data_IF_203352206601
#
_entry.id   IF_203352206601
#
_cell.length_a   1.000
_cell.length_b   1.000
_cell.length_c   1.000
_cell.angle_alpha   90.00
_cell.angle_beta   90.00
_cell.angle_gamma   90.00
#
_symmetry.space_group_name_H-M   'P 1'
#
loop_
_entity.id
_entity.type
_entity.pdbx_description
1 polymer ?
#
# COMPACT_ATOMS: atom_id res chain seq x y z
N UNK A 1 16.67 15.11 12.78
CA UNK A 1 17.47 16.25 12.36
C UNK A 1 18.86 15.78 11.75
N UNK A 2 19.92 15.53 12.25
CA UNK A 2 21.12 15.18 11.14
C UNK A 2 21.16 13.83 10.86
N UNK A 3 20.71 13.11 10.72
CA UNK A 3 20.08 12.43 8.97
C UNK A 3 19.58 12.98 7.72
N UNK A 4 18.46 14.37 8.23
CA UNK A 4 18.05 14.96 7.40
C UNK A 4 18.95 15.94 6.67
N UNK A 5 19.58 16.36 7.76
CA UNK A 5 20.53 17.77 7.37
C UNK A 5 22.02 17.00 6.23
N UNK A 6 22.49 15.39 6.79
CA UNK A 6 23.13 15.16 5.96
C UNK A 6 23.00 14.54 4.38
N UNK A 7 21.67 14.10 4.57
CA UNK A 7 20.64 14.13 3.00
C UNK A 7 20.91 14.96 1.94
N UNK A 8 20.03 16.38 3.15
CA UNK A 8 20.15 17.76 2.51
C UNK A 8 21.63 18.18 1.55
N UNK A 9 22.39 18.12 2.73
CA UNK A 9 23.77 18.55 1.93
C UNK A 9 24.33 17.34 0.70
N UNK A 10 23.99 15.97 0.80
CA UNK A 10 24.80 14.81 0.08
C UNK A 10 24.19 14.83 -1.18
N UNK A 11 22.65 15.33 -1.22
CA UNK A 11 21.92 16.09 -2.34
C UNK A 11 22.44 17.22 -2.94
N UNK A 12 22.87 18.57 -2.15
CA UNK A 12 23.21 19.90 -2.47
C UNK A 12 25.12 19.74 -3.60
N UNK A 13 25.48 18.41 -3.08
CA UNK A 13 26.55 18.40 -3.80
C UNK A 13 26.63 18.08 -5.40
N UNK A 14 25.78 17.52 -5.97
CA UNK A 14 25.61 17.21 -7.52
C UNK A 14 25.32 18.86 -7.90
N UNK A 15 24.44 19.28 -7.19
CA UNK A 15 23.68 20.77 -8.00
C UNK A 15 24.75 21.53 -7.87
N UNK A 16 25.69 21.56 -6.77
CA UNK A 16 27.12 22.40 -7.04
C UNK A 16 27.90 21.77 -7.95
N UNK A 17 28.92 20.76 -8.07
CA UNK A 17 29.52 20.40 -8.53
C UNK A 17 29.04 20.73 -10.24
N UNK A 18 27.86 20.08 -10.86
CA UNK A 18 27.63 20.46 -11.92
C UNK A 18 27.33 21.36 -12.41
N UNK A 19 26.57 22.32 -11.52
CA UNK A 19 27.02 23.98 -11.87
C UNK A 19 27.85 24.29 -12.49
N UNK A 20 29.13 23.93 -11.57
CA UNK A 20 30.19 24.62 -11.42
C UNK A 20 31.06 24.27 -12.27
N UNK A 21 30.60 22.82 -12.68
CA UNK A 21 31.71 22.20 -13.97
C UNK A 21 31.02 22.97 -15.30
N UNK A 22 29.61 22.89 -15.41
CA UNK A 22 28.57 23.39 -16.59
C UNK A 22 29.29 25.11 -16.65
N UNK A 23 29.20 25.96 -16.20
CA UNK A 23 29.68 26.97 -16.29
C UNK A 23 31.01 27.33 -16.37
N UNK A 24 32.03 26.78 -16.37
CA UNK A 24 33.85 26.92 -16.10
C UNK A 24 33.72 26.31 -16.96
N UNK A 25 33.14 25.12 -17.80
CA UNK A 25 33.67 24.33 -19.46
C UNK A 25 32.51 24.68 -19.98
N UNK A 26 31.52 25.53 -20.13
CA UNK A 26 30.54 25.47 -21.31
C UNK A 26 30.35 27.28 -21.51
N UNK A 27 31.15 27.63 -20.25
CA UNK A 27 30.52 29.33 -20.38
C UNK A 27 28.87 29.88 -20.03
N UNK A 28 28.57 31.32 -20.74
CA UNK A 28 27.60 31.47 -20.73
C UNK A 28 26.50 31.49 -22.32
N UNK A 29 27.46 31.87 -23.03
CA UNK A 29 26.93 31.98 -24.55
C UNK A 29 26.67 30.45 -25.15
N UNK A 30 25.60 29.92 -24.92
CA UNK A 30 25.55 28.82 -25.28
C UNK A 30 24.02 28.52 -26.26
N UNK A 31 24.09 27.58 -27.69
CA UNK A 31 22.89 27.49 -27.80
C UNK A 31 22.19 26.89 -27.56
N UNK A 32 20.65 27.27 -27.73
CA UNK A 32 19.36 26.90 -27.14
C UNK A 32 19.49 25.37 -26.42
N UNK A 33 20.28 24.32 -27.38
CA UNK A 33 19.85 23.07 -27.32
C UNK A 33 20.71 22.73 -25.76
N UNK A 34 21.70 23.49 -25.70
CA UNK A 34 22.18 23.31 -24.59
C UNK A 34 21.90 23.71 -23.15
N UNK A 35 21.24 24.68 -23.19
CA UNK A 35 20.18 25.41 -22.07
C UNK A 35 18.83 24.27 -21.47
N UNK A 36 18.49 23.60 -22.78
CA UNK A 36 17.29 22.36 -22.76
C UNK A 36 17.69 21.56 -22.08
N UNK A 37 18.78 20.89 -22.49
CA UNK A 37 19.63 20.09 -21.64
C UNK A 37 20.28 20.17 -20.43
N UNK A 38 20.83 21.39 -20.47
CA UNK A 38 20.53 21.68 -18.76
C UNK A 38 19.91 21.76 -17.71
N UNK A 39 18.43 21.83 -18.52
CA UNK A 39 17.04 22.22 -17.64
C UNK A 39 16.70 21.08 -17.51
N UNK A 40 16.46 19.76 -18.46
CA UNK A 40 15.92 18.53 -18.43
C UNK A 40 16.43 17.46 -17.24
N UNK A 41 17.90 17.98 -17.25
CA UNK A 41 18.92 17.03 -16.23
C UNK A 41 18.24 17.40 -14.90
N UNK A 42 18.15 19.09 -14.39
CA UNK A 42 17.73 19.63 -13.24
C UNK A 42 16.40 19.01 -13.28
N UNK A 43 15.59 18.91 -14.04
CA UNK A 43 14.48 18.39 -13.81
C UNK A 43 14.60 17.25 -13.09
N UNK A 44 15.35 16.21 -14.09
CA UNK A 44 15.44 14.60 -13.60
C UNK A 44 16.10 14.47 -12.11
N UNK A 45 16.82 15.56 -11.85
CA UNK A 45 17.35 15.30 -10.38
C UNK A 45 16.19 16.06 -8.82
N UNK A 46 15.69 16.84 -9.37
CA UNK A 46 14.80 16.91 -8.70
C UNK A 46 13.27 16.37 -8.82
N UNK A 47 13.30 15.46 -9.55
CA UNK A 47 12.41 14.01 -9.09
C UNK A 47 12.82 13.23 -8.18
N UNK A 48 14.27 12.88 -8.38
CA UNK A 48 14.81 12.51 -6.84
C UNK A 48 14.89 13.33 -5.65
N UNK A 49 14.58 14.31 -5.34
CA UNK A 49 14.52 15.25 -4.56
C UNK A 49 13.39 14.96 -4.44
N UNK A 50 12.42 15.30 -4.80
CA UNK A 50 10.46 15.56 -4.57
C UNK A 50 10.57 13.88 -4.14
N UNK A 51 10.41 12.33 -4.82
CA UNK A 51 10.56 11.07 -4.24
C UNK A 51 10.00 11.12 -2.97
N UNK A 52 10.65 11.64 -1.49
CA UNK A 52 10.69 11.33 -0.38
C UNK A 52 9.30 12.39 0.05
N UNK A 53 8.64 13.56 -0.81
CA UNK A 53 7.46 13.92 -0.34
C UNK A 53 6.39 13.16 -0.86
N UNK A 54 6.63 12.14 -1.78
CA UNK A 54 5.54 11.33 -2.15
C UNK A 54 5.17 9.82 -1.39
N UNK A 55 6.16 10.19 -0.41
CA UNK A 55 5.79 8.63 0.55
C UNK A 55 4.93 8.54 1.60
N UNK A 56 3.97 7.35 1.25
CA UNK A 56 2.93 7.56 2.24
C UNK A 56 3.58 6.51 3.44
N UNK A 57 2.34 6.72 4.73
CA UNK A 57 2.78 6.53 5.74
C UNK A 57 2.46 4.53 5.52
N UNK A 58 2.97 3.61 5.84
CA UNK A 58 2.52 2.20 6.34
C UNK A 58 3.50 1.15 5.53
N UNK A 59 3.75 0.03 6.17
CA UNK A 59 4.78 -1.23 5.96
C UNK A 59 5.06 -1.56 4.20
N UNK A 60 3.56 -1.31 3.43
CA UNK A 60 3.82 -1.77 1.98
C UNK A 60 4.59 -0.33 1.32
N UNK A 61 4.90 0.62 2.15
CA UNK A 61 5.70 2.06 1.52
C UNK A 61 7.05 1.68 1.41
N UNK A 62 7.09 1.15 1.77
CA UNK A 62 9.31 0.61 2.09
C UNK A 62 9.29 -0.38 0.59
N UNK A 63 8.91 -1.16 -0.07
CA UNK A 63 8.94 -1.69 -1.38
C UNK A 63 8.75 -0.91 -2.44
N UNK A 64 7.41 -0.55 -2.33
CA UNK A 64 6.89 1.00 -3.06
C UNK A 64 8.13 1.95 -3.40
N UNK A 65 8.77 2.28 -2.08
CA UNK A 65 9.80 3.27 -2.24
C UNK A 65 11.08 2.70 -2.69
N UNK A 66 11.62 1.80 -2.79
CA UNK A 66 12.49 1.06 -3.29
C UNK A 66 12.39 1.26 -5.09
N UNK A 67 11.01 0.56 -5.62
CA UNK A 67 11.23 0.72 -6.40
C UNK A 67 11.29 2.31 -7.49
N UNK A 68 10.82 2.75 -6.61
CA UNK A 68 10.21 4.62 -7.43
C UNK A 68 11.42 4.99 -7.27
N UNK A 69 12.46 4.94 -6.42
CA UNK A 69 13.77 5.55 -6.63
C UNK A 69 15.13 4.94 -7.07
N UNK A 70 14.52 3.49 -7.62
CA UNK A 70 15.64 2.69 -8.40
C UNK A 70 14.83 3.47 -10.38
N UNK A 71 13.44 3.97 -10.62
CA UNK A 71 12.75 4.64 -11.22
C UNK A 71 13.62 5.57 -11.70
N UNK A 72 13.60 6.69 -10.83
CA UNK A 72 13.77 8.17 -11.00
C UNK A 72 15.62 8.25 -11.10
N UNK A 73 16.15 7.19 -9.94
CA UNK A 73 17.65 7.45 -10.30
C UNK A 73 18.05 6.79 -11.51
N UNK A 74 17.74 5.93 -12.33
CA UNK A 74 17.70 5.06 -13.52
C UNK A 74 17.26 6.31 -14.82
N UNK A 75 16.10 7.35 -14.90
CA UNK A 75 15.79 7.68 -15.45
C UNK A 75 17.11 9.53 -15.56
N UNK A 76 17.34 9.90 -14.26
CA UNK A 76 18.55 10.53 -14.19
C UNK A 76 19.70 10.63 -14.56
N UNK A 77 20.11 8.69 -14.66
CA UNK A 77 20.95 8.75 -15.29
C UNK A 77 21.09 8.74 -16.99
N UNK A 78 19.97 8.09 -17.36
CA UNK A 78 19.59 8.36 -18.56
C UNK A 78 19.90 10.04 -19.31
N UNK A 79 19.03 10.91 -18.45
CA UNK A 79 18.87 11.99 -19.24
C UNK A 79 20.31 12.87 -18.64
N UNK A 80 20.87 12.30 -17.70
CA UNK A 80 21.81 13.19 -17.79
C UNK A 80 22.95 12.59 -18.86
N UNK A 81 23.08 11.62 -19.10
CA UNK A 81 23.94 11.19 -20.16
C UNK A 81 23.65 11.79 -21.72
N UNK A 82 22.38 11.32 -21.76
CA UNK A 82 21.90 12.51 -22.69
C UNK A 82 22.14 13.62 -22.95
N UNK A 83 21.73 14.14 -21.81
CA UNK A 83 21.88 15.79 -21.86
C UNK A 83 23.43 16.18 -22.07
N UNK A 84 24.03 15.57 -21.21
CA UNK A 84 25.71 15.81 -21.67
C UNK A 84 26.10 15.69 -22.77
N UNK A 85 25.74 14.36 -23.72
CA UNK A 85 25.93 14.72 -24.99
C UNK A 85 25.28 15.82 -25.96
N UNK A 86 24.06 15.89 -25.68
CA UNK A 86 23.76 17.48 -26.43
C UNK A 86 24.80 18.73 -25.70
N UNK A 87 25.24 18.67 -24.86
CA UNK A 87 25.97 19.96 -23.97
C UNK A 87 27.01 20.00 -24.76
N UNK A 88 27.58 18.86 -24.88
CA UNK A 88 28.89 18.30 -25.97
C UNK A 88 28.78 18.85 -27.31
N UNK A 89 27.66 18.76 -27.96
CA UNK A 89 27.83 18.90 -29.20
C UNK A 89 27.49 20.13 -29.79
N UNK A 90 26.69 21.11 -28.73
CA UNK A 90 25.96 22.13 -29.27
C UNK A 90 25.61 22.42 -30.11
N UNK A 91 24.52 21.46 -30.54
CA UNK A 91 23.72 21.77 -31.55
C UNK A 91 23.05 22.96 -31.81
N UNK A 92 23.14 23.58 -33.11
CA UNK A 92 22.32 25.03 -33.28
C UNK A 92 21.03 24.68 -32.82
N UNK A 93 20.51 23.76 -33.94
CA UNK A 93 18.78 23.59 -33.72
C UNK A 93 18.42 22.71 -32.29
N UNK A 94 17.72 23.52 -31.65
CA UNK A 94 16.98 22.66 -30.29
C UNK A 94 16.18 21.12 -30.43
N UNK A 95 15.44 21.10 -31.58
CA UNK A 95 14.92 20.36 -32.14
C UNK A 95 14.58 18.48 -31.53
N UNK A 96 16.37 18.30 -31.71
CA UNK A 96 16.73 16.72 -31.42
C UNK A 96 16.47 16.69 -29.94
N UNK A 97 17.19 17.73 -28.69
CA UNK A 97 17.79 17.90 -27.31
C UNK A 97 16.00 17.86 -27.00
N UNK A 98 14.91 18.53 -27.50
CA UNK A 98 14.01 18.48 -27.01
C UNK A 98 12.86 17.34 -27.27
N UNK A 99 12.97 16.62 -27.96
CA UNK A 99 12.58 15.63 -28.47
C UNK A 99 13.33 14.42 -28.07
N UNK A 100 14.76 14.64 -27.95
CA UNK A 100 14.82 12.76 -27.05
C UNK A 100 14.58 12.97 -25.38
N UNK A 101 14.54 14.60 -24.70
CA UNK A 101 14.80 14.28 -23.76
C UNK A 101 13.37 14.27 -23.32
N UNK A 102 12.18 15.10 -23.83
CA UNK A 102 10.76 15.18 -23.86
C UNK A 102 10.70 13.30 -24.18
N UNK A 103 10.76 12.64 -24.22
CA UNK A 103 10.80 11.19 -24.65
C UNK A 103 11.27 10.51 -23.55
N UNK A 104 12.15 10.90 -23.02
CA UNK A 104 12.87 9.95 -22.23
C UNK A 104 12.03 10.61 -20.23
N UNK A 105 11.52 11.55 -20.37
CA UNK A 105 10.40 12.17 -19.56
C UNK A 105 9.38 11.58 -19.84
N UNK A 106 8.65 11.73 -20.71
CA UNK A 106 7.52 11.12 -21.07
C UNK A 106 7.60 9.75 -20.65
N UNK A 107 8.34 8.18 -21.23
CA UNK A 107 8.32 7.26 -20.28
C UNK A 107 8.48 6.99 -18.86
N UNK A 108 9.96 8.00 -18.37
CA UNK A 108 9.47 8.01 -17.11
C UNK A 108 7.93 7.96 -16.11
N UNK A 109 7.64 9.12 -16.57
CA UNK A 109 6.12 9.80 -16.05
C UNK A 109 4.95 8.69 -16.52
N UNK A 110 4.75 7.84 -17.71
CA UNK A 110 3.97 7.01 -17.99
C UNK A 110 4.30 5.58 -16.61
N UNK A 111 5.73 4.74 -16.71
CA UNK A 111 6.39 4.19 -15.57
C UNK A 111 5.80 4.15 -14.25
N UNK A 112 6.13 5.44 -13.80
CA UNK A 112 5.66 5.83 -12.36
C UNK A 112 4.36 5.53 -12.22
N UNK A 113 3.52 6.47 -13.25
CA UNK A 113 1.92 6.56 -13.10
C UNK A 113 1.45 5.28 -13.04
N UNK A 114 1.85 3.83 -13.95
CA UNK A 114 1.55 3.01 -14.11
C UNK A 114 1.95 1.88 -12.36
N UNK A 115 3.24 2.65 -12.25
CA UNK A 115 3.64 1.64 -10.70
C UNK A 115 2.60 2.25 -9.73
N UNK A 116 2.17 3.50 -9.77
CA UNK A 116 1.32 4.10 -8.75
C UNK A 116 -0.12 3.79 -8.79
N UNK A 117 -0.37 3.11 -9.77
CA UNK A 117 -2.12 2.23 -10.34
C UNK A 117 -1.92 1.49 -9.77
N UNK A 118 -1.47 0.67 -10.07
CA UNK A 118 -0.70 -1.05 -9.43
C UNK A 118 -0.73 -1.20 -8.03
N UNK A 119 -0.13 -0.38 -7.25
CA UNK A 119 0.34 -0.27 -6.20
C UNK A 119 -0.88 0.25 -5.36
N UNK A 120 -1.74 1.23 -5.92
CA UNK A 120 -3.03 1.22 -4.92
C UNK A 120 -3.87 -0.14 -5.24
N UNK A 121 -4.30 -0.48 -6.25
CA UNK A 121 -5.44 -1.51 -6.75
C UNK A 121 -4.60 -2.79 -5.77
N UNK A 122 -2.95 -2.67 -5.54
CA UNK A 122 -2.63 -3.75 -4.49
C UNK A 122 -2.64 -3.81 -3.17
N UNK A 123 -2.86 -2.11 -2.75
CA UNK A 123 -2.71 -2.20 -1.53
C UNK A 123 -4.27 -1.53 -0.72
N UNK A 124 -5.17 -1.39 -1.66
CA UNK A 124 -6.25 -1.87 -1.13
C UNK A 124 -6.95 -3.44 -1.17
N UNK A 125 -6.43 -4.04 -1.75
CA UNK A 125 -6.93 -5.68 -1.75
C UNK A 125 -6.12 -5.93 -0.27
N UNK A 126 -4.97 -5.52 -0.06
CA UNK A 126 -4.16 -6.04 1.54
C UNK A 126 -4.80 -5.49 2.32
N UNK A 127 -5.60 -4.19 2.43
CA UNK A 127 -5.76 -3.73 3.54
C UNK A 127 -7.51 -3.99 4.01
N UNK A 128 -7.84 -4.13 2.42
CA UNK A 128 -9.49 -5.72 3.15
C UNK A 128 -9.04 -7.01 3.70
N UNK A 129 -7.96 -7.04 2.81
CA UNK A 129 -7.94 -8.30 3.50
C UNK A 129 -7.18 -8.97 4.87
N UNK A 130 -6.50 -7.09 5.07
CA UNK A 130 -6.04 -7.18 6.65
C UNK A 130 -7.66 -6.91 7.57
N UNK A 131 -8.78 -5.95 7.24
CA UNK A 131 -9.72 -5.91 7.61
C UNK A 131 -10.27 -7.57 8.26
N UNK A 132 -10.81 -7.50 7.00
CA UNK A 132 -11.43 -9.67 6.87
C UNK A 132 -10.43 -10.51 8.11
N UNK A 133 -9.15 -10.11 8.08
CA UNK A 133 -8.24 -11.17 8.94
C UNK A 133 -8.67 -10.50 10.66
N UNK A 134 -8.66 -9.42 11.19
CA UNK A 134 -9.21 -8.76 12.40
C UNK A 134 -10.81 -8.85 12.70
N UNK A 135 -11.65 -8.82 11.77
CA UNK A 135 -13.29 -9.02 12.26
C UNK A 135 -13.50 -10.37 12.61
N UNK A 136 -12.45 -11.38 11.49
CA UNK A 136 -12.71 -12.91 11.82
C UNK A 136 -12.04 -13.00 13.32
N UNK A 137 -10.97 -12.86 13.42
CA UNK A 137 -10.38 -12.70 14.93
C UNK A 137 -10.65 -11.95 16.20
N UNK A 138 -11.71 -11.12 15.80
CA UNK A 138 -12.73 -10.28 16.70
C UNK A 138 -13.78 -11.52 16.79
N UNK A 139 -14.13 -11.92 16.15
CA UNK A 139 -15.36 -13.03 16.53
C UNK A 139 -14.87 -14.36 17.64
N UNK A 140 -13.95 -14.44 16.62
CA UNK A 140 -13.14 -15.88 17.91
C UNK A 140 -12.79 -15.32 19.28
N UNK A 141 -12.15 -14.26 19.29
CA UNK A 141 -11.61 -13.84 20.76
C UNK A 141 -12.90 -13.58 21.39
N UNK A 142 -14.28 -13.34 20.99
CA UNK A 142 -15.78 -12.82 21.55
C UNK A 142 -16.17 -14.28 21.97
N UNK A 143 -16.43 -15.00 21.20
CA UNK A 143 -16.45 -16.49 21.80
C UNK A 143 -15.86 -17.22 22.85
N UNK A 144 -14.31 -17.34 22.61
CA UNK A 144 -13.60 -17.44 23.72
C UNK A 144 -13.86 -16.31 25.25
N UNK A 145 -14.14 -15.53 24.81
CA UNK A 145 -14.46 -14.23 26.68
C UNK A 145 -15.83 -14.98 26.96
N UNK A 146 -16.76 -15.02 25.87
CA UNK A 146 -17.81 -15.97 26.34
C UNK A 146 -17.87 -17.17 27.10
N UNK A 147 -17.03 -18.17 26.64
CA UNK A 147 -16.83 -19.67 26.93
C UNK A 147 -16.38 -19.22 28.67
N UNK A 148 -15.91 -18.27 28.97
CA UNK A 148 -15.34 -17.79 30.48
C UNK A 148 -16.20 -17.11 30.62
N UNK A 149 -17.41 -16.79 30.18
CA UNK A 149 -18.11 -15.93 31.32
C UNK A 149 -19.45 -16.67 31.73
N UNK A 150 -19.24 -18.03 31.22
CA UNK A 150 -20.12 -18.31 30.86
C UNK A 150 -20.18 -19.83 32.36
N UNK A 151 -20.85 -19.78 33.19
CA UNK A 151 -20.68 -20.88 34.28
C UNK A 151 -21.27 -22.22 34.09
N UNK A 152 -22.59 -21.91 33.13
CA UNK A 152 -23.50 -23.38 33.00
C UNK A 152 -23.10 -24.17 32.01
N UNK A 153 -22.75 -25.38 32.40
CA UNK A 153 -22.05 -26.36 31.52
C UNK A 153 -22.44 -26.98 30.11
N UNK A 154 -23.63 -26.58 30.12
CA UNK A 154 -24.96 -27.02 28.33
C UNK A 154 -24.19 -25.96 27.76
N UNK A 155 -24.44 -24.68 28.18
CA UNK A 155 -24.28 -23.65 27.17
C UNK A 155 -22.95 -23.26 26.65
N UNK A 156 -22.07 -23.75 28.10
CA UNK A 156 -20.75 -23.22 27.53
C UNK A 156 -20.38 -24.36 26.61
N UNK A 157 -20.61 -25.86 26.76
CA UNK A 157 -20.17 -26.43 26.00
C UNK A 157 -20.79 -25.96 24.15
N UNK A 158 -22.12 -25.29 23.65
CA UNK A 158 -22.37 -25.03 23.02
C UNK A 158 -21.52 -24.00 22.25
N UNK A 159 -20.98 -22.85 23.00
CA UNK A 159 -20.08 -21.78 22.68
C UNK A 159 -18.92 -22.06 22.46
N UNK A 160 -18.85 -23.41 23.07
CA UNK A 160 -17.08 -23.84 22.66
C UNK A 160 -17.62 -24.59 20.96
N UNK A 161 -18.43 -25.49 21.04
CA UNK A 161 -18.62 -26.03 19.80
C UNK A 161 -18.93 -24.93 18.67
N UNK A 162 -19.41 -23.50 18.84
CA UNK A 162 -19.44 -22.65 17.90
C UNK A 162 -18.09 -21.94 17.50
N UNK A 163 -17.16 -21.80 18.29
CA UNK A 163 -15.95 -21.61 18.97
C UNK A 163 -14.65 -22.86 17.57
N UNK A 164 -15.00 -23.96 17.67
CA UNK A 164 -14.56 -24.74 17.66
C UNK A 164 -14.66 -24.59 15.77
N UNK A 165 -16.15 -24.42 15.51
CA UNK A 165 -16.52 -24.26 14.23
C UNK A 165 -16.03 -23.68 13.50
N UNK A 166 -16.26 -22.21 14.09
CA UNK A 166 -15.77 -20.50 13.44
C UNK A 166 -14.28 -21.35 13.06
N UNK A 167 -13.71 -21.75 14.05
CA UNK A 167 -12.03 -22.08 14.02
C UNK A 167 -11.78 -23.06 12.78
N UNK A 168 -12.45 -23.94 12.82
CA UNK A 168 -12.01 -25.09 11.60
C UNK A 168 -12.73 -24.40 10.37
N UNK A 169 -13.66 -22.95 9.87
CA UNK A 169 -13.80 -22.63 9.17
C UNK A 169 -12.68 -21.34 8.71
N UNK A 170 -12.56 -21.52 6.83
CA UNK A 170 -11.36 -20.41 6.82
C UNK A 170 -11.68 -19.13 6.97
N UNK A 171 -10.47 -18.45 7.61
CA UNK A 171 -10.82 -17.37 7.34
C UNK A 171 -10.78 -16.25 6.45
N UNK A 172 -10.70 -17.14 4.56
CA UNK A 172 -11.29 -16.54 3.94
C UNK A 172 -12.79 -15.54 4.13
N UNK A 173 -12.49 -14.22 3.33
CA UNK A 173 -14.08 -13.71 3.46
C UNK A 173 -14.20 -13.34 1.55
N UNK A 174 -15.25 -13.70 1.58
CA UNK A 174 -15.81 -13.64 -0.05
C UNK A 174 -17.11 -11.96 0.12
N UNK A 175 -17.53 -11.96 -0.87
CA UNK A 175 -18.65 -10.42 -1.00
C UNK A 175 -19.93 -11.40 -0.16
N UNK A 176 -19.80 -12.90 -0.78
CA UNK A 176 -21.39 -13.76 -0.79
C UNK A 176 -20.82 -13.77 0.98
N UNK A 177 -19.89 -14.06 1.75
CA UNK A 177 -19.65 -14.19 3.04
C UNK A 177 -20.09 -13.13 3.90
N UNK A 178 -19.48 -11.50 3.04
CA UNK A 178 -19.53 -11.02 4.05
C UNK A 178 -20.93 -10.34 5.48
N UNK A 179 -22.08 -10.79 4.22
CA UNK A 179 -23.67 -10.68 4.85
C UNK A 179 -23.58 -11.72 5.87
N UNK A 180 -23.10 -13.03 5.77
CA UNK A 180 -23.19 -13.81 7.10
C UNK A 180 -22.49 -13.68 8.13
N UNK A 181 -21.28 -12.97 7.64
CA UNK A 181 -20.37 -12.71 8.70
C UNK A 181 -20.91 -11.24 9.60
N UNK A 182 -21.66 -10.26 9.31
CA UNK A 182 -22.64 -9.37 9.89
C UNK A 182 -23.76 -9.86 10.83
N UNK A 183 -24.27 -10.89 10.38
CA UNK A 183 -25.02 -11.35 11.02
C UNK A 183 -24.18 -12.91 12.17
N UNK A 184 -23.52 -12.82 11.99
CA UNK A 184 -22.32 -13.66 12.88
C UNK A 184 -22.27 -12.89 14.34
N UNK A 185 -21.85 -11.78 13.77
CA UNK A 185 -21.53 -10.99 14.52
C UNK A 185 -22.70 -10.07 15.62
N UNK A 186 -23.50 -10.05 14.75
CA UNK A 186 -24.73 -9.45 15.65
C UNK A 186 -25.28 -10.96 16.53
N UNK A 187 -25.02 -12.00 16.26
CA UNK A 187 -25.63 -12.91 16.84
C UNK A 187 -24.77 -13.07 17.94
N UNK A 188 -23.46 -12.98 17.91
CA UNK A 188 -22.61 -13.07 19.30
C UNK A 188 -22.73 -11.82 19.90
N UNK A 189 -22.58 -10.53 19.91
CA UNK A 189 -23.58 -9.66 20.60
C UNK A 189 -24.60 -9.95 21.38
N UNK A 190 -25.72 -10.36 20.66
CA UNK A 190 -27.27 -10.92 21.29
C UNK A 190 -26.57 -11.84 22.18
N UNK A 191 -25.87 -12.81 22.04
CA UNK A 191 -25.64 -13.62 22.44
C UNK A 191 -25.02 -13.41 23.76
N UNK A 192 -23.83 -12.15 23.51
CA UNK A 192 -23.48 -11.89 24.77
C UNK A 192 -24.16 -10.89 25.95
N UNK A 193 -25.11 -10.17 25.30
CA UNK A 193 -26.41 -9.42 26.06
C UNK A 193 -27.27 -10.26 26.99
N UNK A 194 -27.64 -11.60 26.53
CA UNK A 194 -28.14 -12.68 27.31
C UNK A 194 -27.67 -13.38 28.58
N UNK A 195 -26.65 -13.77 27.87
CA UNK A 195 -25.91 -14.13 28.38
C UNK A 195 -25.73 -13.25 30.52
N UNK A 196 -25.30 -12.13 29.96
CA UNK A 196 -25.36 -10.84 30.94
C UNK A 196 -26.48 -10.77 31.64
N UNK A 197 -27.21 -10.55 31.19
CA UNK A 197 -29.00 -10.75 31.01
C UNK A 197 -29.57 -12.00 32.37
N UNK A 198 -28.69 -13.03 32.37
CA UNK A 198 -29.01 -14.26 32.76
C UNK A 198 -29.78 -15.36 32.06
N UNK A 199 -30.79 -14.70 31.25
CA UNK A 199 -31.41 -15.53 30.85
C UNK A 199 -30.66 -16.92 29.52
N UNK A 200 -31.11 -17.69 30.08
CA UNK A 200 -30.04 -19.33 29.46
C UNK A 200 -31.37 -20.04 28.81
N UNK A 201 -32.85 -19.72 28.70
CA UNK A 201 -33.26 -19.88 27.55
C UNK A 201 -32.71 -19.26 26.48
N UNK A 202 -33.09 -17.91 26.54
CA UNK A 202 -32.69 -17.22 25.20
C UNK A 202 -31.40 -17.63 24.59
N UNK A 203 -30.31 -17.41 26.06
CA UNK A 203 -28.95 -17.54 25.30
C UNK A 203 -28.50 -18.98 24.52
N UNK A 204 -29.35 -20.03 24.69
CA UNK A 204 -29.38 -21.58 24.08
C UNK A 204 -29.48 -22.01 22.85
N UNK A 205 -30.91 -20.64 22.57
CA UNK A 205 -31.42 -20.57 21.37
C UNK A 205 -30.48 -19.50 20.36
N UNK A 206 -30.11 -18.49 20.94
CA UNK A 206 -28.95 -17.53 20.50
C UNK A 206 -28.04 -18.57 20.14
N UNK A 207 -27.19 -18.67 21.03
CA UNK A 207 -26.22 -20.22 20.72
C UNK A 207 -26.38 -20.89 19.48
N UNK A 208 -27.33 -21.21 19.69
CA UNK A 208 -28.16 -22.63 18.50
C UNK A 208 -28.31 -21.85 17.18
N UNK A 209 -28.83 -21.00 17.21
CA UNK A 209 -29.10 -20.01 15.58
C UNK A 209 -27.03 -19.70 15.37
N UNK A 210 -26.69 -18.94 16.08
CA UNK A 210 -25.06 -18.64 15.65
C UNK A 210 -24.53 -19.93 15.10
N UNK A 211 -24.91 -21.29 15.63
CA UNK A 211 -23.74 -22.56 15.21
C UNK A 211 -24.40 -23.09 13.93
N UNK A 212 -26.24 -22.35 13.10
CA UNK A 212 -26.58 -22.49 11.96
C UNK A 212 -25.82 -21.69 11.54
N UNK A 213 -25.50 -20.40 11.41
CA UNK A 213 -25.15 -19.36 10.85
C UNK A 213 -23.51 -19.59 10.58
N UNK A 214 -22.39 -20.38 11.27
CA UNK A 214 -21.62 -20.62 11.40
C UNK A 214 -21.10 -21.68 10.35
N UNK A 215 -22.28 -22.65 10.14
CA UNK A 215 -22.10 -23.42 9.28
C UNK A 215 -22.95 -23.34 7.62
N UNK A 216 -23.74 -22.09 7.43
CA UNK A 216 -24.18 -21.39 6.33
C UNK A 216 -22.80 -20.81 6.06
N UNK A 217 -22.00 -19.61 6.74
CA UNK A 217 -20.84 -19.78 6.34
C UNK A 217 -19.90 -20.16 5.86
N UNK A 218 -19.57 -21.50 6.86
CA UNK A 218 -18.60 -23.04 5.87
C UNK A 218 -19.40 -23.15 4.52
N UNK A 219 -20.40 -23.64 4.34
CA UNK A 219 -21.00 -23.68 3.13
C UNK A 219 -21.02 -22.71 2.07
N UNK A 220 -21.11 -21.74 2.46
CA UNK A 220 -20.79 -20.43 1.30
C UNK A 220 -18.89 -20.65 0.86
N UNK A 221 -18.82 -20.44 1.64
CA UNK A 221 -17.10 -20.72 1.41
C UNK A 221 -16.35 -21.95 1.01
N UNK A 222 -17.24 -23.13 1.16
CA UNK A 222 -16.64 -24.47 0.29
C UNK A 222 -17.60 -23.98 -1.78
N UNK A 223 -18.25 -23.39 -2.20
CA UNK A 223 -19.07 -23.16 -2.75
C UNK A 223 -18.56 -21.76 -3.92
N UNK A 224 -18.03 -20.55 -2.99
CA UNK A 224 -17.57 -19.56 -3.69
C UNK A 224 -16.08 -19.88 -4.12
N UNK A 225 -16.27 -19.63 -5.79
CA UNK A 225 -14.44 -20.21 -6.02
C UNK A 225 -13.69 -18.75 -5.79
#
# INVERSE_FOLDING_TARGET
MKTTLIRIVFTLVFLVVFNTLFFLLSGTDNPTSVWVSYAYIHVAYFTILFLPVLKTKGDASYYLSSVLYGQAITYFILELIAGVVFIIYRMESPVWSLVVQTALWLIFVVLILGNAWANQATAQSLEKRKQDIDAYQSMRMSLKRLMAKTDKPELKRLIADCSDKLEASSSRQTQESEKIDIEIEQAIASLRQSITDGDVEESTSLARQLAGLIEERKTILKYSH
#
